data_IF_315621278668
#
_entry.id   IF_315621278668
#
_cell.length_a   1.000
_cell.length_b   1.000
_cell.length_c   1.000
_cell.angle_alpha   90.00
_cell.angle_beta   90.00
_cell.angle_gamma   90.00
#
_symmetry.space_group_name_H-M   'P 1'
#
loop_
_entity.id
_entity.type
_entity.pdbx_description
1 polymer ?
#
# COMPACT_ATOMS: atom_id res chain seq x y z
N UNK A 1 23.00 17.06 22.44
CA UNK A 1 22.46 18.44 22.54
C UNK A 1 21.25 18.76 21.53
N UNK A 2 20.15 18.21 21.56
CA UNK A 2 19.06 17.79 20.34
C UNK A 2 18.54 19.66 20.46
N UNK A 3 18.59 20.23 19.07
CA UNK A 3 18.10 21.71 19.28
C UNK A 3 16.56 21.87 19.73
N UNK A 4 16.50 22.42 20.18
CA UNK A 4 14.60 22.00 20.88
C UNK A 4 14.32 23.88 19.65
N UNK A 5 14.83 24.35 19.05
CA UNK A 5 14.10 24.93 17.76
C UNK A 5 13.55 24.15 16.52
N UNK A 6 13.75 22.94 16.47
CA UNK A 6 13.24 21.57 15.54
C UNK A 6 11.63 21.40 16.24
N UNK A 7 11.26 21.76 17.42
CA UNK A 7 9.95 21.24 17.72
C UNK A 7 9.26 22.82 17.30
N UNK A 8 9.29 24.22 17.66
CA UNK A 8 8.49 25.08 16.81
C UNK A 8 8.39 24.70 15.53
N UNK A 9 9.33 24.67 14.44
CA UNK A 9 8.90 24.43 13.06
C UNK A 9 8.10 23.09 12.69
N UNK A 10 7.85 22.57 13.28
CA UNK A 10 7.13 20.94 12.95
C UNK A 10 5.91 21.31 13.55
N UNK A 11 5.53 22.20 14.08
CA UNK A 11 3.97 23.03 14.62
C UNK A 11 3.36 23.38 13.05
N UNK A 12 4.29 24.26 12.78
CA UNK A 12 4.08 24.68 11.45
C UNK A 12 3.44 24.36 9.94
N UNK A 13 3.97 22.82 9.95
CA UNK A 13 3.95 21.94 8.91
C UNK A 13 2.55 21.52 9.11
N UNK A 14 1.69 21.22 9.42
CA UNK A 14 0.56 20.70 9.10
C UNK A 14 -0.55 21.28 9.60
N UNK A 15 -0.79 22.75 9.25
CA UNK A 15 -1.64 23.58 9.22
C UNK A 15 -2.58 23.48 7.22
N UNK A 16 -3.92 23.59 7.87
CA UNK A 16 -4.75 23.19 6.49
C UNK A 16 -5.17 21.57 6.18
N UNK A 17 -5.65 20.54 7.01
CA UNK A 17 -5.74 19.87 7.26
C UNK A 17 -7.19 19.98 6.38
N UNK A 18 -7.20 18.92 5.47
CA UNK A 18 -8.41 18.67 4.58
C UNK A 18 -9.18 16.85 5.16
N UNK A 19 -10.36 16.85 5.12
CA UNK A 19 -10.85 15.74 5.71
C UNK A 19 -10.60 14.70 4.84
N UNK A 20 -9.68 13.40 4.95
CA UNK A 20 -9.61 12.09 4.23
C UNK A 20 -10.62 12.08 3.63
N UNK A 21 -11.74 11.55 4.13
CA UNK A 21 -13.02 11.49 3.13
C UNK A 21 -13.41 12.58 1.68
N UNK A 22 -13.29 13.87 2.25
CA UNK A 22 -13.76 14.71 1.26
C UNK A 22 -12.38 14.77 0.39
N UNK A 23 -11.35 15.01 0.48
CA UNK A 23 -9.94 15.13 -0.17
C UNK A 23 -10.21 13.42 -1.12
N UNK A 24 -10.61 12.62 -0.63
CA UNK A 24 -10.80 11.25 -1.71
C UNK A 24 -11.80 11.16 -2.30
N UNK A 25 -12.99 11.67 -2.22
CA UNK A 25 -14.03 11.62 -2.77
C UNK A 25 -14.28 12.98 -4.34
N UNK A 26 -13.03 14.01 -3.76
CA UNK A 26 -13.21 15.26 -4.41
C UNK A 26 -12.05 14.17 -6.07
N UNK A 27 -10.83 13.91 -5.38
CA UNK A 27 -10.41 13.41 -6.58
C UNK A 27 -10.80 12.11 -7.16
N UNK A 28 -11.26 11.56 -6.26
CA UNK A 28 -12.17 10.02 -7.31
C UNK A 28 -13.02 10.66 -8.35
N UNK A 29 -14.07 11.67 -7.11
CA UNK A 29 -15.34 11.76 -8.49
C UNK A 29 -14.66 12.52 -9.79
N UNK A 30 -13.26 13.29 -9.53
CA UNK A 30 -12.92 14.04 -10.85
C UNK A 30 -12.06 12.77 -11.71
N UNK A 31 -12.50 11.66 -11.79
CA UNK A 31 -11.85 10.86 -12.28
C UNK A 31 -10.24 10.04 -11.73
N UNK A 32 -9.65 11.20 -11.24
CA UNK A 32 -8.19 10.54 -10.68
C UNK A 32 -8.18 9.23 -10.06
N UNK A 33 -6.78 8.76 -11.01
CA UNK A 33 -5.97 7.61 -10.30
C UNK A 33 -5.37 7.83 -8.68
N UNK A 34 -6.31 7.69 -7.46
CA UNK A 34 -5.84 7.74 -6.27
C UNK A 34 -4.81 6.83 -5.59
N UNK A 35 -3.35 7.04 -5.49
CA UNK A 35 -2.68 5.93 -4.87
C UNK A 35 -2.24 6.37 -3.47
N UNK A 36 -2.93 5.41 -3.00
CA UNK A 36 -2.71 5.33 -1.14
C UNK A 36 -1.21 4.61 -0.76
N UNK A 37 0.05 5.11 -0.26
CA UNK A 37 0.66 3.75 0.29
C UNK A 37 0.20 3.27 1.80
N UNK A 38 0.57 2.13 1.65
CA UNK A 38 0.85 1.51 3.30
C UNK A 38 1.99 0.95 3.52
N UNK A 39 2.44 0.70 4.57
CA UNK A 39 3.28 0.17 4.97
C UNK A 39 3.07 -1.14 5.71
N UNK A 40 4.19 -2.03 5.42
CA UNK A 40 4.01 -3.95 5.89
C UNK A 40 4.34 -3.86 6.94
N UNK A 41 3.77 -4.27 8.11
CA UNK A 41 3.65 -4.44 9.46
C UNK A 41 2.98 -3.34 10.36
N UNK A 42 2.15 -2.39 9.65
CA UNK A 42 1.56 -1.25 10.34
C UNK A 42 0.24 -1.72 10.44
N UNK A 43 -0.55 -2.63 10.80
CA UNK A 43 -1.67 -2.91 11.18
C UNK A 43 -2.87 -2.35 11.27
N UNK A 44 -2.76 -1.27 12.27
CA UNK A 44 -3.90 -0.20 12.72
C UNK A 44 -3.41 0.96 11.63
N UNK A 45 -2.46 1.13 10.67
CA UNK A 45 -2.53 2.17 9.65
C UNK A 45 -3.28 1.59 8.30
N UNK A 46 -3.09 0.55 8.17
CA UNK A 46 -3.89 -0.29 7.24
C UNK A 46 -5.16 -0.24 7.25
N UNK A 47 -5.60 -0.60 8.55
CA UNK A 47 -6.99 -0.70 8.76
C UNK A 47 -7.57 0.67 8.69
N UNK A 48 -7.05 1.78 9.27
CA UNK A 48 -7.55 2.90 9.03
C UNK A 48 -7.74 3.70 7.82
N UNK A 49 -6.72 3.17 7.28
CA UNK A 49 -7.25 3.45 5.58
C UNK A 49 -7.81 2.50 4.71
N UNK A 50 -8.10 1.47 5.46
CA UNK A 50 -9.26 0.72 4.56
C UNK A 50 -10.87 0.93 4.97
N UNK A 51 -10.83 1.32 6.41
CA UNK A 51 -11.73 1.87 7.07
C UNK A 51 -12.49 2.95 6.27
N UNK A 52 -11.22 4.45 5.95
CA UNK A 52 -11.79 5.28 5.35
C UNK A 52 -12.33 4.88 3.59
N UNK A 53 -11.69 3.89 3.10
CA UNK A 53 -11.72 3.82 1.86
C UNK A 53 -12.98 3.02 1.47
N UNK A 54 -13.34 2.14 2.48
CA UNK A 54 -14.84 1.56 2.84
C UNK A 54 -16.26 1.95 3.43
N UNK A 55 -16.06 3.24 3.68
CA UNK A 55 -16.92 4.44 4.14
C UNK A 55 -17.83 4.67 2.64
N UNK A 56 -19.21 4.66 3.68
CA UNK A 56 -20.21 4.77 2.77
C UNK A 56 -20.66 6.20 1.93
N UNK A 57 -19.58 7.30 2.70
CA UNK A 57 -19.61 8.04 1.72
C UNK A 57 -18.47 8.38 0.22
N UNK A 58 -17.83 6.84 -0.29
CA UNK A 58 -17.21 6.90 -0.99
C UNK A 58 -17.98 6.22 -2.33
N UNK A 59 -19.01 5.49 -1.31
CA UNK A 59 -20.23 5.11 -2.34
C UNK A 59 -20.50 5.50 -3.55
N UNK A 60 -20.27 5.08 -5.00
CA UNK A 60 -20.19 5.39 -6.27
C UNK A 60 -19.08 6.54 -6.85
N UNK A 61 -17.92 6.84 -5.80
CA UNK A 61 -16.45 7.65 -5.89
C UNK A 61 -15.86 6.80 -6.87
N UNK A 62 -15.68 5.66 -6.83
CA UNK A 62 -14.98 4.35 -7.56
C UNK A 62 -15.87 2.91 -7.26
N UNK A 63 -14.77 2.28 -7.79
CA UNK A 63 -15.22 0.54 -8.45
C UNK A 63 -14.31 -0.78 -8.44
N UNK A 64 -12.97 0.39 -8.85
CA UNK A 64 -12.05 -0.57 -8.76
C UNK A 64 -11.14 -0.39 -7.58
N UNK A 65 -10.51 -1.38 -6.86
CA UNK A 65 -9.24 -0.70 -5.98
C UNK A 65 -8.17 -2.13 -6.22
N UNK A 66 -6.86 -1.54 -6.33
CA UNK A 66 -6.00 -2.35 -7.27
C UNK A 66 -5.30 -2.72 -5.76
N UNK A 67 -4.31 -3.48 -5.38
CA UNK A 67 -3.91 -3.73 -4.20
C UNK A 67 -2.89 -5.01 -4.86
N UNK A 68 -1.58 -4.42 -4.08
CA UNK A 68 0.28 -4.84 -3.85
C UNK A 68 -0.04 -6.51 -3.38
N UNK A 69 -0.67 -6.76 -2.54
CA UNK A 69 -0.66 -7.90 -1.73
C UNK A 69 -2.08 -8.82 -2.58
N UNK A 70 -1.41 -9.83 -3.50
CA UNK A 70 -2.10 -10.86 -4.07
C UNK A 70 -1.66 -11.28 -5.34
N UNK A 71 -1.88 -12.77 -5.61
CA UNK A 71 -1.13 -13.22 -6.93
C UNK A 71 -2.35 -13.29 -8.11
N UNK A 72 -2.19 -12.73 -8.86
CA UNK A 72 -3.10 -12.49 -10.29
C UNK A 72 -3.84 -13.95 -10.48
N UNK A 73 -3.07 -14.86 -10.12
CA UNK A 73 -3.96 -16.91 -10.34
C UNK A 73 -4.52 -16.75 -9.69
N UNK A 74 -5.31 -15.89 -8.15
CA UNK A 74 -6.03 -16.36 -7.70
C UNK A 74 -7.47 -15.16 -7.82
N UNK A 75 -7.62 -14.25 -8.82
CA UNK A 75 -8.52 -13.15 -9.38
C UNK A 75 -10.23 -14.22 -8.82
N UNK A 76 -9.72 -14.91 -9.96
CA UNK A 76 -11.42 -15.71 -10.05
C UNK A 76 -11.77 -16.10 -8.61
N UNK A 77 -10.84 -16.46 -7.72
CA UNK A 77 -11.27 -17.25 -6.61
C UNK A 77 -11.73 -15.57 -5.81
N UNK A 78 -11.04 -15.03 -5.69
CA UNK A 78 -11.15 -13.39 -5.03
C UNK A 78 -12.72 -12.80 -5.84
N UNK A 79 -12.63 -13.18 -6.51
CA UNK A 79 -13.88 -12.79 -7.13
C UNK A 79 -15.02 -13.18 -6.65
N UNK A 80 -15.02 -14.78 -6.79
CA UNK A 80 -16.13 -15.82 -6.08
C UNK A 80 -16.67 -15.03 -4.73
N UNK A 81 -15.15 -14.85 -4.04
CA UNK A 81 -15.91 -14.75 -2.65
C UNK A 81 -16.64 -13.56 -2.38
N UNK A 82 -16.14 -12.49 -3.08
CA UNK A 82 -16.78 -11.59 -2.53
C UNK A 82 -17.63 -11.20 -3.42
N UNK A 83 -18.26 -12.06 -4.64
CA UNK A 83 -19.37 -12.18 -5.23
C UNK A 83 -20.79 -13.01 -4.11
N UNK A 84 -20.25 -13.72 -3.35
CA UNK A 84 -20.98 -13.90 -2.12
C UNK A 84 -20.81 -15.85 -1.82
N UNK A 85 -20.01 -16.58 -2.56
CA UNK A 85 -19.59 -17.22 -2.77
C UNK A 85 -18.79 -18.15 -1.62
N UNK A 86 -19.08 -19.35 -1.27
CA UNK A 86 -18.64 -20.01 -0.04
C UNK A 86 -17.09 -20.49 -0.60
N UNK A 87 -16.08 -19.57 -0.40
CA UNK A 87 -14.91 -20.06 0.31
C UNK A 87 -13.98 -20.17 1.70
N UNK A 88 -13.39 -21.02 1.23
CA UNK A 88 -12.54 -21.43 2.91
C UNK A 88 -11.96 -20.70 3.21
N UNK A 89 -11.98 -20.74 4.65
CA UNK A 89 -10.13 -19.67 4.55
C UNK A 89 -9.09 -20.06 4.19
N UNK A 90 -8.79 -21.30 4.26
CA UNK A 90 -7.58 -21.89 3.83
C UNK A 90 -7.67 -21.54 2.28
N UNK A 91 -8.45 -21.70 1.39
CA UNK A 91 -8.48 -21.36 -0.05
C UNK A 91 -8.14 -19.81 0.15
N UNK A 92 -8.95 -19.01 0.76
CA UNK A 92 -9.02 -17.72 0.41
C UNK A 92 -7.39 -17.10 0.77
N UNK A 93 -7.05 -17.77 1.88
CA UNK A 93 -5.72 -17.76 2.33
C UNK A 93 -4.67 -17.61 1.41
N UNK A 94 -4.77 -18.01 0.41
CA UNK A 94 -4.25 -18.10 -1.16
C UNK A 94 -4.02 -16.54 -1.85
N UNK A 95 -4.75 -16.23 -1.79
CA UNK A 95 -4.50 -15.13 -2.48
C UNK A 95 -4.12 -13.65 -2.05
N UNK A 96 -3.36 -13.80 -0.75
CA UNK A 96 -2.00 -13.04 -0.45
C UNK A 96 -0.57 -14.01 0.20
N UNK A 97 -1.33 -15.35 0.94
CA UNK A 97 -0.07 -16.58 1.03
C UNK A 97 0.36 -16.65 -0.31
N UNK A 98 0.24 -16.92 -1.34
CA UNK A 98 0.65 -16.98 -2.84
C UNK A 98 1.48 -15.87 -3.05
N UNK A 99 1.66 -15.00 -2.81
CA UNK A 99 2.00 -13.34 -3.54
C UNK A 99 3.71 -13.53 -3.29
N UNK A 100 4.56 -13.32 -4.04
CA UNK A 100 5.73 -12.96 -4.54
C UNK A 100 6.44 -12.04 -3.17
N UNK A 101 5.94 -11.51 -2.36
CA UNK A 101 6.19 -11.02 -1.16
C UNK A 101 5.49 -11.18 0.00
N UNK A 102 4.72 -12.52 -0.14
CA UNK A 102 4.19 -13.12 1.40
C UNK A 102 4.78 -12.69 2.80
N UNK A 103 5.54 -12.61 3.23
CA UNK A 103 6.20 -12.63 4.07
C UNK A 103 5.87 -11.28 4.99
N UNK A 104 5.62 -10.10 3.61
CA UNK A 104 5.05 -8.27 4.09
C UNK A 104 3.28 -9.02 4.67
N UNK A 105 2.56 -9.89 3.75
CA UNK A 105 1.24 -10.08 4.20
C UNK A 105 0.91 -11.16 5.49
N UNK A 106 2.02 -11.46 6.10
CA UNK A 106 1.26 -12.32 7.39
C UNK A 106 0.42 -11.91 8.16
N UNK A 107 0.76 -11.18 8.69
CA UNK A 107 -0.45 -10.25 9.48
C UNK A 107 -2.05 -10.55 9.00
N UNK A 108 -2.67 -10.80 9.94
CA UNK A 108 -4.49 -11.43 9.74
C UNK A 108 -5.46 -10.13 9.25
N UNK A 109 -4.96 -8.75 9.24
CA UNK A 109 -5.77 -7.34 8.66
C UNK A 109 -6.04 -7.97 7.12
N UNK A 110 -4.46 -8.28 6.29
CA UNK A 110 -4.94 -8.55 4.92
C UNK A 110 -5.84 -9.60 4.71
N UNK A 111 -6.13 -10.58 5.28
CA UNK A 111 -7.35 -11.23 4.98
C UNK A 111 -9.01 -10.84 5.62
N UNK A 112 -8.56 -10.41 6.93
CA UNK A 112 -10.30 -9.32 7.42
C UNK A 112 -10.12 -8.30 6.63
N UNK A 113 -9.53 -7.28 6.01
CA UNK A 113 -9.74 -7.22 4.97
C UNK A 113 -10.66 -7.52 3.33
N UNK A 114 -10.38 -8.58 2.83
CA UNK A 114 -11.88 -9.19 1.94
C UNK A 114 -12.60 -9.29 3.05
N UNK A 115 -12.58 -9.76 3.95
CA UNK A 115 -13.63 -9.66 4.77
C UNK A 115 -14.84 -8.60 4.75
N UNK A 116 -14.17 -7.59 4.97
CA UNK A 116 -14.51 -5.93 5.25
C UNK A 116 -15.20 -5.48 3.73
N UNK A 117 -14.82 -6.08 2.83
CA UNK A 117 -15.13 -5.80 1.58
C UNK A 117 -15.95 -6.37 1.38
N UNK A 118 -16.22 -7.49 0.87
CA UNK A 118 -17.27 -8.62 1.27
C UNK A 118 -18.85 -8.33 1.49
N UNK A 119 -18.30 -7.84 3.53
CA UNK A 119 -19.70 -7.22 3.86
C UNK A 119 -20.03 -5.99 3.30
N UNK A 120 -19.15 -4.65 2.79
CA UNK A 120 -19.41 -3.44 2.26
C UNK A 120 -20.40 -3.50 1.03
N UNK A 121 -19.86 -4.76 0.52
CA UNK A 121 -20.22 -4.59 -0.76
C UNK A 121 -21.89 -5.20 -0.89
N UNK A 122 -22.11 -5.65 0.01
CA UNK A 122 -23.72 -6.40 0.05
C UNK A 122 -24.73 -5.18 0.32
N UNK A 123 -23.94 -4.23 0.91
CA UNK A 123 -25.17 -2.67 0.66
C UNK A 123 -24.55 -1.68 -0.21
N UNK A 124 -23.54 -1.55 -0.71
CA UNK A 124 -23.26 -0.66 -1.55
C UNK A 124 -23.99 -0.53 -3.50
N UNK A 125 -24.05 0.44 -4.02
CA UNK A 125 -25.00 0.89 -4.98
C UNK A 125 -23.89 0.49 -6.28
N UNK A 126 -22.41 0.40 -6.06
CA UNK A 126 -21.39 0.16 -6.85
C UNK A 126 -20.36 -0.64 -6.14
N UNK A 127 -20.44 -1.91 -5.81
CA UNK A 127 -19.58 -3.09 -5.46
C UNK A 127 -18.33 -2.60 -5.64
N UNK A 128 -16.99 -3.07 -4.97
CA UNK A 128 -15.78 -2.42 -4.72
C UNK A 128 -14.83 -3.65 -5.60
N UNK A 129 -14.67 -3.77 -6.58
CA UNK A 129 -13.86 -4.98 -7.44
C UNK A 129 -12.65 -4.86 -6.89
N UNK A 130 -11.84 -5.65 -6.03
CA UNK A 130 -10.39 -5.86 -6.04
C UNK A 130 -9.56 -6.20 -7.16
N UNK A 131 -8.72 -6.11 -7.42
CA UNK A 131 -7.94 -6.17 -8.82
C UNK A 131 -6.45 -6.78 -8.23
N UNK A 132 -6.10 -8.09 -8.26
CA UNK A 132 -4.82 -8.55 -7.88
C UNK A 132 -3.89 -8.10 -8.98
N UNK A 133 -2.58 -7.59 -8.37
CA UNK A 133 -1.69 -6.35 -9.16
C UNK A 133 -0.12 -7.68 -9.30
N UNK A 134 -0.46 -8.83 -8.65
CA UNK A 134 0.93 -9.42 -8.40
C UNK A 134 1.00 -10.29 -10.27
N UNK A 135 2.38 -10.57 -10.59
CA UNK A 135 2.28 -11.37 -12.16
C UNK A 135 1.38 -12.31 -11.26
N UNK A 136 0.65 -13.45 -12.22
CA UNK A 136 0.47 -14.54 -12.19
C UNK A 136 2.02 -15.50 -12.41
N UNK A 137 1.86 -16.45 -10.96
CA UNK A 137 2.52 -17.31 -11.27
C UNK A 137 2.46 -18.49 -10.27
N UNK A 138 2.92 -19.81 -10.15
CA UNK A 138 2.78 -20.66 -9.58
C UNK A 138 4.21 -21.01 -8.44
N UNK A 139 4.21 -21.28 -6.90
CA UNK A 139 4.90 -21.52 -6.14
C UNK A 139 5.78 -22.83 -6.59
N UNK A 140 5.44 -23.83 -7.63
CA UNK A 140 5.92 -24.89 -7.76
C UNK A 140 6.99 -24.77 -8.84
N UNK A 141 6.62 -23.51 -9.65
CA UNK A 141 7.67 -23.22 -11.05
C UNK A 141 8.61 -22.41 -10.26
N UNK A 142 8.59 -22.13 -8.89
CA UNK A 142 10.23 -21.67 -8.63
C UNK A 142 11.23 -22.63 -7.61
N UNK A 143 12.11 -22.50 -8.84
CA UNK A 143 13.14 -23.16 -8.20
C UNK A 143 13.93 -22.58 -7.15
N UNK A 144 14.67 -21.01 -7.51
CA UNK A 144 15.35 -20.26 -7.35
C UNK A 144 14.86 -19.29 -6.90
N UNK A 145 15.88 -18.22 -5.81
CA UNK A 145 15.12 -17.04 -5.21
C UNK A 145 15.73 -15.70 -6.59
N UNK A 146 16.37 -16.20 -7.43
CA UNK A 146 16.01 -15.22 -8.75
C UNK A 146 14.92 -15.20 -9.60
N UNK A 147 13.90 -16.05 -9.23
CA UNK A 147 13.16 -16.17 -10.36
C UNK A 147 12.14 -15.42 -9.23
N UNK A 148 12.25 -15.62 -8.04
CA UNK A 148 11.53 -14.79 -7.41
C UNK A 148 11.99 -12.76 -7.69
N UNK A 149 13.16 -12.72 -7.64
CA UNK A 149 13.52 -11.46 -7.91
C UNK A 149 13.31 -10.41 -9.51
N UNK A 150 13.04 -11.51 -10.30
CA UNK A 150 12.75 -11.49 -11.43
C UNK A 150 10.72 -11.33 -11.43
N UNK A 151 10.15 -11.80 -11.14
CA UNK A 151 8.86 -11.52 -10.50
C UNK A 151 8.55 -10.40 -9.85
N UNK A 152 9.18 -10.07 -8.91
CA UNK A 152 9.22 -8.94 -8.11
C UNK A 152 9.37 -7.62 -8.99
N UNK A 153 10.33 -8.22 -9.36
CA UNK A 153 10.64 -6.05 -10.63
C UNK A 153 10.04 -6.29 -11.54
N UNK A 154 8.89 -6.97 -12.12
CA UNK A 154 8.09 -6.40 -12.78
C UNK A 154 6.22 -6.22 -12.46
N UNK A 155 6.07 -6.30 -11.06
CA UNK A 155 5.46 -5.57 -10.21
C UNK A 155 4.72 -4.12 -10.35
N UNK A 156 5.96 -3.60 -10.15
CA UNK A 156 5.49 -2.13 -10.59
C UNK A 156 4.56 -1.55 -12.16
N UNK A 157 5.29 -2.16 -13.37
CA UNK A 157 5.15 -2.19 -14.72
C UNK A 157 3.52 -2.83 -14.59
N UNK A 158 3.30 -4.23 -14.24
CA UNK A 158 2.21 -4.90 -14.03
C UNK A 158 1.11 -4.25 -13.76
N UNK A 159 1.17 -3.57 -12.66
CA UNK A 159 0.18 -2.59 -11.62
C UNK A 159 -0.16 -1.45 -12.33
N UNK A 160 1.14 -0.79 -13.15
CA UNK A 160 0.72 0.58 -14.11
C UNK A 160 -0.62 0.05 -15.57
N UNK A 161 0.42 -1.60 -16.08
CA UNK A 161 -0.92 -1.35 -17.24
C UNK A 161 -2.23 -2.21 -16.90
N UNK A 162 -1.72 -3.08 -15.28
CA UNK A 162 -3.43 -2.92 -14.81
C UNK A 162 -4.62 -1.96 -14.69
N UNK A 163 -3.48 -1.18 -14.27
CA UNK A 163 -4.74 0.29 -13.86
C UNK A 163 -4.97 1.42 -15.15
N UNK A 164 -4.08 1.24 -15.95
CA UNK A 164 -4.55 1.69 -17.67
C UNK A 164 -4.77 1.36 -18.02
N UNK A 165 -5.77 -0.02 -18.23
CA UNK A 165 -6.70 -0.98 -18.73
C UNK A 165 -7.77 -0.50 -18.11
N UNK A 166 -7.94 -0.48 -17.13
CA UNK A 166 -9.07 -0.29 -16.88
C UNK A 166 -9.38 1.20 -16.79
N UNK A 167 -8.67 2.05 -16.27
CA UNK A 167 -9.19 3.05 -16.23
C UNK A 167 -9.83 3.82 -17.46
N UNK A 168 -9.55 2.92 -18.75
CA UNK A 168 -9.81 3.37 -19.91
C UNK A 168 -11.29 2.85 -20.44
N UNK A 169 -11.69 1.88 -19.46
CA UNK A 169 -13.01 1.41 -19.80
C UNK A 169 -14.31 1.87 -18.60
N UNK A 170 -13.97 2.99 -17.27
CA UNK A 170 -14.90 3.06 -16.32
C UNK A 170 -14.50 4.81 -16.10
N UNK A 171 -16.05 5.42 -15.97
CA UNK A 171 -15.74 6.86 -15.50
C UNK A 171 -15.66 7.23 -14.08
N UNK A 172 -15.23 6.28 -13.85
CA UNK A 172 -15.28 6.29 -12.08
C UNK A 172 -13.82 6.87 -11.81
N UNK A 173 -13.14 7.01 -11.17
CA UNK A 173 -12.38 6.81 -10.13
C UNK A 173 -11.59 5.82 -10.04
N UNK A 174 -10.39 5.55 -10.03
CA UNK A 174 -9.55 4.51 -9.81
C UNK A 174 -8.92 4.46 -7.95
N UNK A 175 -9.08 3.08 -7.04
CA UNK A 175 -7.72 3.46 -6.09
C UNK A 175 -6.52 2.29 -6.46
N UNK A 176 -5.27 2.55 -6.01
CA UNK A 176 -4.30 1.43 -5.38
C UNK A 176 -3.94 2.04 -3.90
N UNK A 177 -3.69 0.43 -3.87
CA UNK A 177 -3.36 0.23 -2.31
C UNK A 177 -2.11 -0.35 -2.39
N UNK A 178 -1.32 0.28 -1.88
CA UNK A 178 0.33 -0.68 -2.10
C UNK A 178 1.48 -0.03 -1.26
N UNK A 179 2.52 -0.86 -1.01
CA UNK A 179 3.39 -0.53 -0.39
C UNK A 179 3.83 1.07 -0.56
N UNK A 180 4.13 2.10 0.23
CA UNK A 180 4.33 3.84 0.53
C UNK A 180 5.27 3.85 -0.80
N UNK A 181 6.27 3.12 -0.92
CA UNK A 181 7.58 3.41 -1.63
C UNK A 181 7.14 3.12 -3.76
N UNK A 182 5.69 2.51 -3.42
CA UNK A 182 5.50 2.31 -4.78
C UNK A 182 4.88 3.76 -5.07
N UNK A 183 4.40 3.96 -4.30
CA UNK A 183 3.09 5.75 -5.18
C UNK A 183 4.27 6.45 -5.44
N UNK A 184 5.52 7.32 -5.58
CA UNK A 184 6.39 7.98 -5.50
C UNK A 184 6.58 8.26 -6.71
N UNK A 185 6.28 9.60 -7.34
CA UNK A 185 6.29 10.26 -8.40
C UNK A 185 7.65 10.36 -9.52
N UNK A 186 8.85 9.84 -8.80
CA UNK A 186 9.93 9.54 -9.15
C UNK A 186 10.84 8.38 -8.81
N UNK A 187 11.84 7.67 -9.57
CA UNK A 187 12.49 6.67 -9.01
C UNK A 187 13.90 7.39 -8.44
N UNK A 188 14.38 6.82 -7.39
CA UNK A 188 15.81 7.42 -6.67
C UNK A 188 17.06 7.53 -7.49
N UNK A 189 17.45 8.43 -7.60
CA UNK A 189 18.62 8.77 -8.83
C UNK A 189 19.74 7.74 -8.45
N UNK A 190 20.29 7.25 -7.02
CA UNK A 190 21.19 6.58 -6.58
C UNK A 190 20.74 4.90 -5.82
N UNK A 191 21.73 4.55 -5.98
CA UNK A 191 20.90 2.87 -5.30
C UNK A 191 20.60 1.57 -6.22
N UNK A 192 20.28 0.66 -5.99
CA UNK A 192 19.66 -0.73 -6.33
C UNK A 192 18.30 -0.42 -6.99
N UNK A 193 17.46 0.58 -6.21
CA UNK A 193 16.36 0.59 -6.79
C UNK A 193 15.95 1.99 -7.97
N UNK A 194 17.20 2.75 -8.31
CA UNK A 194 17.38 3.25 -9.34
C UNK A 194 17.27 2.58 -10.82
N UNK A 195 17.49 1.28 -10.68
CA UNK A 195 17.43 0.37 -12.05
C UNK A 195 15.94 0.00 -12.16
N UNK A 196 14.86 0.36 -12.01
CA UNK A 196 13.37 0.36 -12.00
C UNK A 196 12.78 1.18 -11.55
N UNK A 197 11.69 2.03 -12.61
CA UNK A 197 10.98 2.80 -12.16
C UNK A 197 9.48 2.26 -11.24
N UNK A 198 9.36 3.33 -10.60
CA UNK A 198 8.04 3.31 -9.52
C UNK A 198 6.90 2.75 -10.17
N UNK A 199 5.57 2.61 -9.62
CA UNK A 199 4.45 2.61 -10.26
C UNK A 199 3.91 4.06 -10.40
N UNK A 200 4.18 5.06 -9.08
CA UNK A 200 4.07 6.18 -9.07
C UNK A 200 4.98 7.03 -10.06
N UNK A 201 6.14 6.67 -10.54
CA UNK A 201 6.92 7.22 -11.81
C UNK A 201 5.99 6.80 -13.22
N UNK A 202 5.44 5.72 -13.38
CA UNK A 202 4.92 5.27 -14.33
C UNK A 202 3.36 5.68 -14.34
N UNK A 203 2.86 6.07 -13.66
CA UNK A 203 1.51 6.18 -13.35
C UNK A 203 1.42 8.12 -13.91
N UNK A 204 1.99 8.59 -13.08
CA UNK A 204 2.19 9.76 -13.10
C UNK A 204 2.87 10.55 -14.89
N UNK A 205 3.86 9.67 -15.11
CA UNK A 205 3.80 10.01 -17.08
C UNK A 205 2.62 9.62 -17.32
N UNK A 206 2.00 8.73 -17.22
CA UNK A 206 0.44 8.31 -17.95
C UNK A 206 -0.56 9.11 -17.80
N UNK A 207 -1.14 9.36 -16.65
CA UNK A 207 -1.62 10.28 -15.98
C UNK A 207 -1.92 11.57 -16.28
N UNK A 208 -0.90 12.02 -15.74
CA UNK A 208 -0.24 13.38 -15.24
C UNK A 208 -1.11 13.78 -14.42
N UNK A 209 -1.85 14.86 -14.09
CA UNK A 209 -2.56 15.65 -13.10
C UNK A 209 -3.37 14.87 -12.77
N UNK A 210 -3.72 13.67 -13.31
CA UNK A 210 -4.82 12.68 -12.87
C UNK A 210 -4.11 11.64 -11.72
N UNK A 211 -3.11 11.55 -11.82
CA UNK A 211 -2.51 10.54 -10.57
C UNK A 211 -2.60 11.50 -9.43
N UNK A 212 -2.59 11.29 -8.19
CA UNK A 212 -2.60 11.61 -7.50
C UNK A 212 -2.12 10.59 -6.00
N UNK A 213 -0.91 10.82 -5.62
CA UNK A 213 -0.45 9.78 -4.41
C UNK A 213 -0.66 10.17 -3.30
N UNK A 214 -1.09 9.70 -2.27
CA UNK A 214 -0.82 9.88 -0.97
C UNK A 214 -0.03 9.20 0.22
N UNK A 215 0.86 9.83 0.59
CA UNK A 215 1.73 9.14 1.73
C UNK A 215 1.32 8.94 2.99
N UNK A 216 0.91 7.87 3.83
CA UNK A 216 0.53 7.57 5.17
C UNK A 216 2.09 8.39 6.39
N UNK A 217 1.33 8.81 7.26
CA UNK A 217 2.38 8.88 8.14
C UNK A 217 2.80 7.22 9.23
N UNK A 218 3.66 7.13 9.18
CA UNK A 218 4.75 5.57 9.28
C UNK A 218 5.71 5.47 10.79
N UNK A 219 5.70 6.93 11.27
CA UNK A 219 6.59 7.29 12.08
C UNK A 219 5.55 7.32 13.76
N UNK A 220 6.55 6.57 14.52
CA UNK A 220 5.94 6.17 16.05
C UNK A 220 6.17 7.80 17.00
N UNK A 221 6.46 8.51 16.35
CA UNK A 221 6.26 9.80 17.02
C UNK A 221 5.36 10.92 16.96
N UNK A 222 4.84 11.21 17.66
CA UNK A 222 3.69 12.69 17.41
C UNK A 222 4.67 13.40 16.26
N UNK A 223 3.80 13.62 15.28
CA UNK A 223 4.18 15.45 14.95
C UNK A 223 2.92 16.35 15.52
N UNK A 224 3.43 17.23 15.81
CA UNK A 224 2.77 18.53 16.69
C UNK A 224 1.34 19.25 15.30
N UNK A 225 1.03 18.16 15.21
CA UNK A 225 -0.13 18.26 13.92
C UNK A 225 -1.30 18.11 14.85
N UNK A 226 -2.21 19.58 14.58
CA UNK A 226 -3.17 19.95 15.27
C UNK A 226 -4.21 19.14 15.32
N UNK A 227 -4.43 18.38 13.95
CA UNK A 227 -5.83 17.77 13.13
C UNK A 227 -5.25 16.02 12.54
N UNK A 228 -6.03 15.07 12.68
CA UNK A 228 -5.75 13.73 11.81
C UNK A 228 -6.03 14.38 10.21
N UNK A 229 -5.76 13.84 9.39
CA UNK A 229 -6.35 14.74 7.92
C UNK A 229 -5.25 14.35 6.61
N UNK A 230 -5.66 14.90 5.97
CA UNK A 230 -4.66 14.74 4.60
C UNK A 230 -3.97 16.47 4.15
N UNK A 231 -3.01 16.38 4.28
CA UNK A 231 -2.31 17.65 4.01
C UNK A 231 -1.83 17.68 2.26
N UNK A 232 -2.54 18.65 1.68
CA UNK A 232 -2.15 18.46 0.32
C UNK A 232 -0.36 19.36 0.62
N UNK A 233 1.11 18.40 -0.30
CA UNK A 233 1.79 19.14 -0.44
C UNK A 233 2.49 20.25 -1.36
N UNK A 234 1.09 20.74 -2.07
CA UNK A 234 1.54 22.11 -3.03
C UNK A 234 1.56 23.25 -1.91
N UNK A 235 0.75 23.04 -0.86
CA UNK A 235 1.07 24.25 0.09
C UNK A 235 2.05 24.52 0.59
N UNK A 236 2.48 26.09 0.47
CA UNK A 236 3.73 26.67 0.93
C UNK A 236 4.58 26.00 2.09
N UNK A 237 3.60 25.60 2.85
CA UNK A 237 4.50 25.07 4.18
C UNK A 237 5.61 23.67 3.76
N UNK A 238 4.56 22.77 3.00
CA UNK A 238 4.99 21.41 2.38
C UNK A 238 5.99 21.28 1.59
N UNK A 239 5.72 22.43 0.01
CA UNK A 239 6.07 22.08 -0.95
C UNK A 239 8.01 22.27 -0.77
N UNK A 240 8.60 22.34 -0.08
CA UNK A 240 9.88 22.19 -0.07
C UNK A 240 10.53 21.82 1.35
N UNK A 241 10.09 20.45 1.73
CA UNK A 241 10.28 20.11 2.68
C UNK A 241 11.08 19.02 2.34
N UNK A 242 11.99 18.77 2.85
CA UNK A 242 12.72 17.38 2.78
C UNK A 242 11.96 16.39 3.36
N UNK A 243 11.90 15.24 2.44
CA UNK A 243 11.21 14.09 2.54
C UNK A 243 11.68 13.36 4.07
N UNK A 244 12.91 13.60 4.33
CA UNK A 244 13.54 13.28 5.33
C UNK A 244 12.95 13.38 6.63
N UNK A 245 12.40 14.59 6.59
CA UNK A 245 11.70 15.11 7.91
C UNK A 245 10.71 14.80 8.67
N UNK A 246 10.00 13.45 7.26
CA UNK A 246 9.23 12.88 7.59
C UNK A 246 9.14 11.24 7.32
N UNK A 247 10.65 11.06 7.40
CA UNK A 247 10.87 9.54 7.40
C UNK A 247 12.21 9.23 8.12
N UNK A 248 11.75 8.55 8.99
CA UNK A 248 13.07 8.04 10.02
C UNK A 248 13.82 7.52 9.82
N UNK A 249 14.64 7.91 8.63
CA UNK A 249 16.05 7.11 8.18
C UNK A 249 17.15 7.99 7.96
N UNK A 250 18.13 7.20 8.49
CA UNK A 250 19.45 8.46 8.09
C UNK A 250 19.72 8.79 6.22
N UNK A 251 20.09 10.17 6.27
CA UNK A 251 20.22 10.33 4.92
C UNK A 251 20.73 9.47 3.83
N UNK A 252 21.94 8.72 5.00
CA UNK A 252 23.35 7.84 4.07
C UNK A 252 22.70 6.61 3.45
N UNK A 253 21.26 6.32 3.91
CA UNK A 253 20.51 5.19 3.91
C UNK A 253 19.01 5.53 2.72
N UNK A 254 18.90 6.94 2.51
CA UNK A 254 17.35 6.94 1.95
C UNK A 254 17.61 7.67 0.39
N UNK A 255 17.63 7.08 -0.18
CA UNK A 255 17.94 7.69 -1.83
C UNK A 255 17.02 8.99 -2.34
N UNK A 256 15.96 8.91 -1.03
CA UNK A 256 15.16 10.56 -1.59
C UNK A 256 15.43 11.44 -0.57
N UNK A 257 16.97 11.48 0.04
CA UNK A 257 16.81 12.49 1.00
C UNK A 257 16.70 14.09 1.40
N UNK A 258 17.15 14.65 0.14
CA UNK A 258 16.87 15.50 -0.90
C UNK A 258 16.55 15.86 -1.51
N UNK A 259 15.44 15.24 -2.21
CA UNK A 259 14.22 15.38 -2.61
C UNK A 259 12.87 16.04 -2.17
N UNK A 260 12.22 17.30 -2.53
CA UNK A 260 11.26 17.63 -1.21
C UNK A 260 9.84 17.13 -1.75
N UNK A 261 9.30 16.98 -0.70
CA UNK A 261 7.79 16.12 -0.76
C UNK A 261 7.14 16.42 -1.74
N UNK A 262 6.93 17.80 -2.38
CA UNK A 262 5.74 17.75 -3.43
C UNK A 262 6.56 16.89 -4.79
N UNK A 263 7.98 17.04 -5.09
CA UNK A 263 8.57 15.91 -5.98
C UNK A 263 7.84 14.74 -5.83
N UNK A 264 7.79 14.23 -4.81
CA UNK A 264 7.58 12.50 -4.17
C UNK A 264 6.48 12.31 -4.46
N UNK A 265 5.18 12.91 -3.81
CA UNK A 265 3.70 13.01 -3.57
C UNK A 265 3.22 13.96 -3.62
N UNK A 266 2.19 13.94 -3.66
CA UNK A 266 0.41 14.83 -3.49
C UNK A 266 -0.22 15.23 -2.21
N UNK A 267 -0.03 14.25 -1.40
CA UNK A 267 -0.17 15.02 -0.49
C UNK A 267 0.31 13.79 0.56
N UNK A 268 -0.09 14.05 2.10
CA UNK A 268 0.83 13.15 3.23
C UNK A 268 -0.11 13.44 4.21
N UNK A 269 -0.80 11.91 4.60
CA UNK A 269 -1.96 11.73 5.15
C UNK A 269 -1.40 11.24 6.79
N UNK A 270 -1.92 12.33 8.09
CA UNK A 270 -1.44 12.01 9.40
C UNK A 270 -2.89 11.38 9.98
N UNK A 271 -2.63 10.02 10.50
CA UNK A 271 -3.38 9.27 11.21
C UNK A 271 -3.11 9.27 12.77
N UNK A 272 -1.65 9.99 13.14
CA UNK A 272 -1.77 9.64 14.53
C UNK A 272 -0.13 8.95 14.19
N UNK A 273 0.98 8.99 15.63
CA UNK A 273 1.62 7.61 15.25
C UNK A 273 1.16 6.46 15.58
N UNK A 274 2.26 5.66 14.35
CA UNK A 274 2.00 4.55 14.34
C UNK A 274 2.99 3.69 15.04
N UNK A 275 2.67 2.33 15.30
CA UNK A 275 3.60 1.56 15.81
C UNK A 275 3.85 0.36 14.58
N UNK A 276 5.09 -0.39 14.32
CA UNK A 276 5.38 -1.24 13.68
C UNK A 276 4.94 -2.73 14.19
N UNK A 277 4.47 -2.99 13.86
CA UNK A 277 4.14 -4.42 14.94
C UNK A 277 4.42 -5.92 14.09
N UNK A 278 5.85 -5.82 14.86
CA UNK A 278 6.77 -7.46 13.90
C UNK A 278 6.37 -8.31 15.06
N UNK A 279 5.47 -8.01 16.34
CA UNK A 279 4.90 -9.16 16.82
C UNK A 279 4.15 -10.53 16.31
N UNK A 280 4.54 -11.29 16.01
CA UNK A 280 3.88 -12.40 15.00
C UNK A 280 2.96 -13.54 16.06
N UNK A 281 3.36 -12.97 17.75
CA UNK A 281 2.37 -13.69 18.45
C UNK A 281 0.60 -13.60 18.18
N UNK A 282 0.04 -14.31 17.92
CA UNK A 282 -0.88 -14.75 17.92
C UNK A 282 -1.31 -14.85 16.70
N UNK A 283 -0.51 -14.49 15.65
CA UNK A 283 -0.93 -14.76 14.12
C UNK A 283 -1.13 -16.49 13.81
N UNK A 284 -2.50 -16.95 13.63
CA UNK A 284 -2.84 -18.00 13.38
C UNK A 284 -3.26 -18.13 11.60
N UNK A 285 -2.09 -19.09 11.47
CA UNK A 285 -2.09 -19.62 9.98
C UNK A 285 -2.94 -21.12 9.53
N UNK A 286 -3.41 -21.36 8.93
CA UNK A 286 -3.93 -22.50 8.55
C UNK A 286 -2.82 -23.79 8.15
N UNK A 287 -3.10 -25.03 8.87
CA UNK A 287 -2.33 -25.88 9.09
C UNK A 287 -1.51 -25.93 8.00
N UNK A 288 -2.22 -26.24 6.36
CA UNK A 288 -1.63 -26.47 5.36
C UNK A 288 -0.63 -25.41 4.65
N UNK A 289 -1.19 -24.09 5.43
CA UNK A 289 0.26 -22.98 4.84
C UNK A 289 1.20 -22.98 5.82
N UNK A 290 1.44 -23.25 6.67
CA UNK A 290 2.54 -23.71 7.43
C UNK A 290 3.24 -24.47 6.69
N UNK A 291 3.15 -25.71 6.13
CA UNK A 291 3.97 -26.36 5.67
C UNK A 291 3.91 -26.12 4.35
N UNK A 292 3.74 -25.05 3.78
CA UNK A 292 3.71 -24.07 2.11
C UNK A 292 4.93 -23.19 2.28
N UNK A 293 4.78 -22.64 3.75
CA UNK A 293 5.72 -21.93 4.09
C UNK A 293 6.81 -22.40 4.51
N UNK A 294 7.21 -23.42 5.29
CA UNK A 294 8.27 -23.99 5.48
C UNK A 294 9.39 -24.24 3.94
N UNK A 295 8.56 -24.83 2.65
CA UNK A 295 9.07 -24.66 1.75
C UNK A 295 9.77 -24.09 1.20
N UNK A 296 9.63 -22.83 1.47
CA UNK A 296 9.62 -21.19 0.51
C UNK A 296 10.69 -20.92 1.26
N UNK A 297 11.13 -21.32 2.71
CA UNK A 297 12.04 -20.86 3.69
C UNK A 297 13.59 -20.84 2.64
N UNK A 298 14.11 -21.35 2.02
CA UNK A 298 15.18 -21.46 0.99
C UNK A 298 15.30 -20.34 0.16
N UNK A 299 13.85 -19.69 -0.23
CA UNK A 299 14.01 -19.15 -1.52
C UNK A 299 13.69 -17.69 -1.08
N UNK A 300 14.20 -17.39 0.40
CA UNK A 300 13.32 -16.43 1.00
C UNK A 300 15.02 -15.70 1.76
N UNK A 301 15.23 -14.49 1.96
CA UNK A 301 16.48 -13.56 2.52
C UNK A 301 16.54 -13.98 3.93
N UNK A 302 17.17 -14.14 4.65
CA UNK A 302 17.46 -14.43 6.11
C UNK A 302 16.61 -13.55 7.16
N UNK A 303 16.28 -12.24 6.77
CA UNK A 303 15.42 -11.61 7.43
C UNK A 303 13.43 -12.06 7.12
N UNK A 304 13.78 -12.37 6.32
CA UNK A 304 12.12 -13.08 5.74
C UNK A 304 11.78 -14.31 6.44
N UNK A 305 13.09 -15.17 6.74
CA UNK A 305 12.88 -16.29 7.22
C UNK A 305 12.71 -16.46 8.49
N UNK A 306 13.49 -15.50 9.34
CA UNK A 306 13.14 -15.33 10.75
C UNK A 306 11.61 -14.90 11.08
N UNK A 307 11.04 -14.35 10.25
CA UNK A 307 9.16 -13.65 10.11
C UNK A 307 8.66 -15.01 10.03
N UNK A 308 8.85 -15.64 8.98
CA UNK A 308 8.15 -16.85 8.74
C UNK A 308 8.26 -18.02 9.92
N UNK A 309 9.57 -18.27 10.34
CA UNK A 309 9.70 -19.52 11.26
C UNK A 309 8.67 -18.83 12.43
N UNK A 310 8.88 -17.32 13.02
CA UNK A 310 7.87 -17.15 14.16
C UNK A 310 6.08 -17.16 14.15
N UNK A 311 6.08 -17.27 12.59
CA UNK A 311 4.87 -17.50 12.60
C UNK A 311 4.39 -19.07 12.46
N UNK A 312 5.16 -19.95 11.86
CA UNK A 312 4.77 -21.14 11.86
C UNK A 312 4.86 -22.07 13.03
N UNK A 313 5.95 -21.66 13.84
CA UNK A 313 6.19 -22.23 15.25
C UNK A 313 4.64 -21.87 16.32
#
# INVERSE_FOLDING_TARGET
MFDTSTKAKTKDLLEGAVSPLAFLKSKLNAGSVVAIGEAHWFSELFEKITEALLAPELDGSFSHLFIEFGNAKHQALLNNYLSGETVTQAELAAVWLDSVAFPAWLHPCYGAFFERVRAVNSTRKVPIKIVLTEPSFSWEDIQHSKELAKLSAQRDQALAEGVEKQTSKCGLGVVVLVGARHILKCSPTLGFMAKHSTFGELAKHKFGEQYVSVWPHILSSELNAPEHGIYPTDQPLLKQRSFLELIPKKPSVNPYAFTCLDELVDAYWYLGPQTRQLDTVGISIPQMWKWRLEQRLPLVNERQQMVIKKVIE
#
